data_IF_533189740840
#
_entry.id   IF_533189740840
#
_cell.length_a   1.000
_cell.length_b   1.000
_cell.length_c   1.000
_cell.angle_alpha   90.00
_cell.angle_beta   90.00
_cell.angle_gamma   90.00
#
_symmetry.space_group_name_H-M   'P 1'
#
loop_
_entity.id
_entity.type
_entity.pdbx_description
1 polymer ?
#
# COMPACT_ATOMS: atom_id res chain seq x y z
N UNK A 1 5.65 8.53 -16.90
CA UNK A 1 6.19 7.76 -15.97
C UNK A 1 5.08 6.63 -15.41
N UNK A 2 4.32 6.47 -15.12
CA UNK A 2 3.03 5.56 -14.46
C UNK A 2 2.94 4.41 -15.34
N UNK A 3 3.17 3.85 -16.74
CA UNK A 3 3.32 2.99 -17.79
C UNK A 3 4.27 2.17 -17.41
N UNK A 4 6.05 2.83 -16.56
CA UNK A 4 6.87 2.13 -16.47
C UNK A 4 6.88 1.43 -15.01
N UNK A 5 6.26 2.59 -14.10
CA UNK A 5 6.04 1.82 -12.88
C UNK A 5 4.97 0.83 -12.69
N UNK A 6 3.87 0.69 -13.09
CA UNK A 6 3.12 -0.59 -13.22
C UNK A 6 3.66 -1.78 -13.50
N UNK A 7 4.20 -1.96 -15.17
CA UNK A 7 4.79 -2.68 -15.98
C UNK A 7 6.35 -3.27 -14.70
N UNK A 8 6.67 -2.29 -13.26
CA UNK A 8 7.42 -2.82 -12.75
C UNK A 8 6.96 -3.44 -11.28
N UNK A 9 5.63 -3.13 -11.23
CA UNK A 9 4.54 -3.64 -10.03
C UNK A 9 4.04 -4.91 -10.85
N UNK A 10 3.63 -4.99 -11.52
CA UNK A 10 2.84 -6.29 -12.34
C UNK A 10 4.39 -7.79 -12.34
N UNK A 11 5.76 -6.91 -12.18
CA UNK A 11 6.64 -7.96 -11.63
C UNK A 11 6.86 -8.05 -10.22
N UNK A 12 5.99 -8.08 -9.47
CA UNK A 12 6.41 -8.08 -8.20
C UNK A 12 5.06 -8.68 -7.88
N UNK A 13 4.20 -8.49 -8.45
CA UNK A 13 2.58 -8.96 -7.84
C UNK A 13 2.73 -10.31 -8.88
N UNK A 14 3.38 -10.53 -9.39
CA UNK A 14 2.83 -12.07 -9.78
C UNK A 14 1.82 -12.37 -10.55
N UNK A 15 1.13 -13.70 -10.52
CA UNK A 15 -0.53 -13.38 -10.75
C UNK A 15 -1.45 -13.35 -9.93
N UNK A 16 -1.33 -12.64 -9.32
CA UNK A 16 -1.97 -11.79 -7.64
C UNK A 16 -2.36 -10.13 -8.47
N UNK A 17 -2.44 -9.92 -9.53
CA UNK A 17 -3.02 -9.05 -9.99
C UNK A 17 -4.04 -7.81 -8.85
N UNK A 18 -3.50 -7.54 -7.98
CA UNK A 18 -4.29 -7.14 -6.92
C UNK A 18 -5.17 -5.29 -7.64
N UNK A 19 -3.76 -4.72 -7.91
CA UNK A 19 -4.12 -3.34 -8.55
C UNK A 19 -4.49 -3.31 -9.96
N UNK A 20 -5.10 -2.31 -10.76
CA UNK A 20 -5.86 -2.55 -11.96
C UNK A 20 -4.64 -1.20 -12.60
N UNK A 21 -4.18 -1.01 -13.74
CA UNK A 21 -3.83 0.11 -14.07
C UNK A 21 -4.65 1.47 -14.27
N UNK A 22 -6.12 0.91 -13.91
CA UNK A 22 -6.70 2.59 -13.85
C UNK A 22 -7.08 2.71 -12.75
N UNK A 23 -7.02 2.21 -11.77
CA UNK A 23 -6.48 2.16 -9.85
C UNK A 23 -5.40 2.90 -9.46
N UNK A 24 -4.44 2.13 -10.58
CA UNK A 24 -3.06 2.93 -10.36
C UNK A 24 -2.80 4.50 -10.52
N UNK A 25 -3.78 4.82 -11.80
CA UNK A 25 -3.89 6.14 -12.55
C UNK A 25 -4.32 7.18 -11.31
N UNK A 26 -5.69 5.94 -11.34
CA UNK A 26 -6.24 7.23 -9.87
C UNK A 26 -5.64 7.49 -8.84
N UNK A 27 -4.90 6.50 -8.11
CA UNK A 27 -4.33 6.73 -7.07
C UNK A 27 -2.81 7.67 -7.40
N UNK A 28 -2.31 7.27 -8.56
CA UNK A 28 -1.34 8.44 -8.67
C UNK A 28 -2.26 10.09 -8.78
N UNK A 29 -3.57 10.72 -9.01
CA UNK A 29 -3.62 11.47 -9.03
C UNK A 29 -4.47 11.82 -7.68
N UNK A 30 -4.48 11.47 -7.33
CA UNK A 30 -4.88 11.72 -5.98
C UNK A 30 -3.35 12.03 -4.52
N UNK A 31 -2.34 11.54 -4.93
CA UNK A 31 -1.22 11.74 -4.47
C UNK A 31 -1.35 12.92 -5.02
N UNK A 32 -1.02 13.46 -6.60
CA UNK A 32 -0.89 14.84 -6.67
C UNK A 32 -1.39 15.72 -6.50
N UNK A 33 -3.05 15.27 -6.29
CA UNK A 33 -4.15 16.37 -5.91
C UNK A 33 -3.89 16.63 -4.19
N UNK A 34 -2.42 16.35 -3.59
CA UNK A 34 -1.98 16.74 -2.27
C UNK A 34 -3.55 15.57 -1.11
N UNK A 35 -4.60 15.08 -1.59
CA UNK A 35 -5.42 13.87 -0.69
C UNK A 35 -4.16 12.36 -0.37
N UNK A 36 -3.04 12.39 -0.77
CA UNK A 36 -2.99 10.96 -0.46
C UNK A 36 -1.27 11.48 -0.31
N UNK A 37 -0.46 11.20 0.53
CA UNK A 37 0.86 10.76 0.84
C UNK A 37 0.83 9.66 0.88
N UNK A 38 2.82 9.44 1.09
CA UNK A 38 3.56 8.51 1.63
C UNK A 38 3.93 8.41 3.03
N UNK A 39 3.23 7.84 3.78
CA UNK A 39 3.95 7.71 5.51
C UNK A 39 4.69 6.56 5.25
N UNK A 40 6.23 6.82 5.84
CA UNK A 40 6.85 5.73 6.14
C UNK A 40 6.24 4.79 7.57
N UNK A 41 6.13 3.56 7.53
CA UNK A 41 6.14 2.65 8.91
C UNK A 41 6.93 2.96 9.80
N UNK A 42 6.53 3.51 10.98
CA UNK A 42 7.60 3.52 12.13
C UNK A 42 8.16 2.04 12.71
N UNK A 43 7.95 1.09 11.95
CA UNK A 43 8.17 -0.25 12.68
C UNK A 43 9.58 -0.94 11.67
N UNK A 44 9.04 -0.91 10.38
CA UNK A 44 9.70 -1.26 8.76
C UNK A 44 10.77 -0.18 8.15
N UNK A 45 10.05 1.12 8.29
CA UNK A 45 10.66 1.73 7.44
C UNK A 45 9.83 2.09 6.01
N UNK A 46 9.25 1.29 5.67
CA UNK A 46 8.47 0.99 3.94
C UNK A 46 7.19 2.39 4.29
N UNK A 47 7.42 2.78 2.96
CA UNK A 47 6.75 3.91 2.34
C UNK A 47 5.49 3.25 1.76
N UNK A 48 4.02 3.85 2.43
CA UNK A 48 2.88 3.37 2.34
C UNK A 48 1.88 4.70 1.98
N UNK A 49 0.72 4.13 1.38
CA UNK A 49 -0.04 5.26 1.07
C UNK A 49 -0.93 5.85 2.26
N UNK A 50 -1.19 6.72 2.72
CA UNK A 50 -2.00 7.58 3.59
C UNK A 50 -2.87 8.65 3.28
N UNK A 51 -3.71 8.71 4.05
CA UNK A 51 -4.65 10.17 3.78
C UNK A 51 -3.37 10.95 4.36
N UNK A 52 -3.65 12.10 3.48
CA UNK A 52 -2.80 13.52 3.62
C UNK A 52 -3.57 14.23 5.34
N UNK A 53 -3.00 14.26 6.25
CA UNK A 53 -3.10 14.93 7.42
C UNK A 53 -3.36 13.97 8.64
N UNK A 54 -3.08 12.68 7.80
CA UNK A 54 -3.33 11.55 9.40
C UNK A 54 -1.57 11.59 10.24
N UNK A 55 -1.78 11.51 11.32
CA UNK A 55 -0.57 11.99 12.23
C UNK A 55 0.39 10.78 11.87
N UNK A 56 1.56 10.95 10.98
CA UNK A 56 2.71 10.17 10.67
C UNK A 56 3.87 9.74 11.66
N UNK A 57 3.49 10.24 12.58
CA UNK A 57 4.62 10.13 13.38
C UNK A 57 4.35 8.55 14.35
N UNK A 58 3.20 7.77 14.14
CA UNK A 58 3.17 6.43 14.71
C UNK A 58 2.25 5.36 13.73
N UNK A 59 1.76 6.04 12.40
CA UNK A 59 1.45 4.89 11.54
C UNK A 59 2.60 3.32 11.27
N UNK A 60 2.02 2.63 11.54
CA UNK A 60 2.33 1.33 11.55
C UNK A 60 1.56 0.15 10.21
N UNK A 61 2.28 -0.28 9.23
CA UNK A 61 1.77 -0.98 7.96
C UNK A 61 1.11 -1.89 8.67
N UNK A 62 0.21 -2.66 7.74
CA UNK A 62 -0.42 -3.72 8.25
C UNK A 62 -0.01 -5.21 8.55
N UNK A 63 1.50 -5.62 7.70
CA UNK A 63 1.80 -6.28 8.39
C UNK A 63 2.73 -5.77 10.10
N UNK A 64 3.23 -4.82 9.66
CA UNK A 64 3.57 -4.56 11.40
C UNK A 64 2.52 -4.60 12.75
N UNK A 65 1.34 -4.35 11.88
CA UNK A 65 0.47 -4.14 13.32
C UNK A 65 -0.73 -4.97 12.46
N UNK A 66 -0.54 -6.09 12.34
CA UNK A 66 -2.18 -7.04 11.83
C UNK A 66 -3.50 -6.72 12.33
N UNK A 67 -4.47 -6.32 11.84
CA UNK A 67 -5.80 -6.00 12.14
C UNK A 67 -6.32 -7.84 13.08
N UNK A 68 -6.93 -7.63 13.96
CA UNK A 68 -7.69 -9.23 14.65
C UNK A 68 -7.85 -10.11 13.65
N UNK A 69 -8.77 -9.53 12.49
CA UNK A 69 -9.05 -10.68 11.74
C UNK A 69 -8.02 -11.04 10.61
N UNK A 70 -7.04 -10.64 10.75
CA UNK A 70 -5.72 -11.25 9.61
C UNK A 70 -5.22 -12.45 10.10
N UNK A 71 -5.08 -12.54 11.66
CA UNK A 71 -4.89 -14.38 12.21
C UNK A 71 -6.06 -15.01 11.81
N UNK A 72 -6.92 -15.64 10.61
CA UNK A 72 -7.30 -16.95 10.14
C UNK A 72 -5.94 -17.34 11.06
N UNK A 73 -6.17 -18.58 11.77
CA UNK A 73 -5.43 -19.84 12.29
C UNK A 73 -5.79 -20.65 11.08
N UNK A 74 -4.73 -21.08 10.46
CA UNK A 74 -4.45 -21.89 9.24
C UNK A 74 -4.45 -23.57 10.07
N UNK A 75 -5.66 -23.57 10.40
CA UNK A 75 -6.07 -25.33 10.40
C UNK A 75 -5.06 -25.92 10.19
N UNK A 76 -3.96 -26.07 10.59
CA UNK A 76 -2.78 -27.30 9.80
C UNK A 76 -3.39 -28.57 10.00
N UNK A 77 -3.43 -29.09 8.90
CA UNK A 77 -3.95 -30.65 8.61
C UNK A 77 -2.91 -31.20 7.97
#
# INVERSE_FOLDING_TARGET
>A
MLIRAYRAYLRYAGNSETLSLTRAWILRRFVDSGMLDYTPCSKCGGKFITLSGEPAHSYQCVMCHPPSRAVKRATVK
#
